data_IF_468776298431
#
_entry.id   IF_468776298431
#
_cell.length_a   1.000
_cell.length_b   1.000
_cell.length_c   1.000
_cell.angle_alpha   90.00
_cell.angle_beta   90.00
_cell.angle_gamma   90.00
#
_symmetry.space_group_name_H-M   'P 1'
#
loop_
_entity.id
_entity.type
_entity.pdbx_description
1 polymer ?
#
# COMPACT_ATOMS: atom_id res chain seq x y z
N UNK A 1 -7.82 -50.60 -41.91
CA UNK A 1 -7.06 -49.97 -41.04
C UNK A 1 -6.77 -48.58 -40.83
N UNK A 2 -6.29 -47.64 -41.82
CA UNK A 2 -5.79 -46.25 -41.93
C UNK A 2 -6.91 -45.19 -41.09
N UNK A 3 -8.43 -45.37 -40.95
CA UNK A 3 -9.36 -44.53 -40.48
C UNK A 3 -9.17 -44.68 -39.01
N UNK A 4 -9.22 -45.77 -38.15
CA UNK A 4 -9.09 -45.75 -36.85
C UNK A 4 -8.06 -45.06 -36.27
N UNK A 5 -6.56 -45.06 -36.52
CA UNK A 5 -5.52 -44.56 -36.31
C UNK A 5 -5.81 -42.94 -35.77
N UNK A 6 -6.47 -42.20 -36.99
CA UNK A 6 -6.79 -40.56 -37.54
C UNK A 6 -7.88 -40.26 -36.48
N UNK A 7 -8.69 -40.67 -35.83
CA UNK A 7 -9.74 -40.53 -35.06
C UNK A 7 -9.30 -40.58 -33.61
N UNK A 8 -8.21 -41.23 -33.11
CA UNK A 8 -7.63 -41.32 -31.73
C UNK A 8 -6.18 -40.52 -31.46
N UNK A 9 -5.82 -39.72 -32.74
CA UNK A 9 -4.69 -39.01 -32.94
C UNK A 9 -5.31 -37.57 -32.72
N UNK A 10 -6.10 -36.91 -33.91
CA UNK A 10 -6.43 -35.84 -32.93
C UNK A 10 -7.05 -35.32 -31.56
N UNK A 11 -7.87 -35.98 -30.96
CA UNK A 11 -8.20 -35.42 -29.23
C UNK A 11 -7.42 -35.57 -28.93
N UNK A 12 -6.17 -36.57 -28.74
CA UNK A 12 -4.67 -36.55 -28.06
C UNK A 12 -4.02 -35.80 -28.35
N UNK A 13 -3.82 -35.34 -29.94
CA UNK A 13 -2.99 -34.24 -29.48
C UNK A 13 -3.70 -32.76 -29.37
N UNK A 14 -4.44 -32.66 -29.21
CA UNK A 14 -5.50 -31.23 -28.54
C UNK A 14 -5.03 -31.41 -27.07
N UNK A 15 -5.53 -32.57 -26.68
CA UNK A 15 -5.24 -32.91 -25.09
C UNK A 15 -3.94 -32.70 -24.69
N UNK A 16 -2.69 -32.99 -25.42
CA UNK A 16 -1.25 -32.88 -25.48
C UNK A 16 -1.10 -31.16 -25.61
N UNK A 17 -1.53 -30.75 -26.53
CA UNK A 17 -1.13 -29.24 -26.65
C UNK A 17 -1.70 -28.29 -25.29
N UNK A 18 -3.18 -28.68 -25.55
CA UNK A 18 -3.66 -27.61 -24.11
C UNK A 18 -2.76 -28.47 -22.64
N UNK A 19 -2.41 -29.97 -22.31
CA UNK A 19 -2.03 -30.16 -21.19
C UNK A 19 -0.47 -29.41 -21.04
N UNK A 20 0.11 -29.41 -22.44
CA UNK A 20 1.61 -28.72 -22.48
C UNK A 20 1.84 -27.00 -22.39
N UNK A 21 0.76 -26.33 -22.73
CA UNK A 21 -0.01 -25.28 -23.03
C UNK A 21 -0.28 -24.49 -21.40
N UNK A 22 -1.28 -25.57 -20.59
CA UNK A 22 -1.37 -25.10 -19.78
C UNK A 22 -0.23 -25.27 -18.55
N UNK A 23 0.48 -26.56 -18.18
CA UNK A 23 1.83 -27.05 -17.58
C UNK A 23 2.73 -26.95 -17.86
N UNK A 24 3.21 -26.66 -19.39
CA UNK A 24 4.26 -26.60 -19.73
C UNK A 24 4.51 -24.92 -19.84
N UNK A 25 3.73 -24.55 -20.37
CA UNK A 25 3.77 -22.96 -20.50
C UNK A 25 3.96 -22.07 -19.46
N UNK A 26 3.68 -21.88 -18.75
CA UNK A 26 3.64 -20.97 -17.40
C UNK A 26 3.43 -20.16 -17.16
N UNK A 27 2.11 -20.00 -18.27
CA UNK A 27 1.56 -18.71 -18.32
C UNK A 27 0.15 -18.54 -17.21
N UNK A 28 -0.05 -19.59 -16.35
CA UNK A 28 -0.56 -18.76 -15.09
C UNK A 28 0.22 -19.28 -13.62
N UNK A 29 1.47 -17.84 -13.52
CA UNK A 29 1.27 -18.14 -11.78
C UNK A 29 0.61 -17.20 -11.22
N UNK A 30 0.09 -17.79 -10.02
CA UNK A 30 -1.05 -16.76 -9.18
C UNK A 30 -0.05 -16.82 -7.82
N UNK A 31 0.28 -15.36 -8.10
CA UNK A 31 1.34 -15.02 -6.58
C UNK A 31 0.15 -13.94 -5.81
N UNK A 32 -0.04 -14.57 -4.79
CA UNK A 32 -0.61 -13.36 -4.26
C UNK A 32 0.02 -12.27 -3.57
N UNK A 33 -0.82 -11.19 -3.62
CA UNK A 33 -0.15 -9.80 -3.33
C UNK A 33 0.17 -10.11 -2.06
N UNK A 34 0.93 -10.34 -0.96
CA UNK A 34 2.00 -11.13 0.13
C UNK A 34 1.82 -8.92 0.67
N UNK A 35 1.19 -8.89 1.07
CA UNK A 35 1.13 -7.34 2.10
C UNK A 35 2.33 -7.22 2.79
N UNK A 36 3.25 -6.61 2.64
CA UNK A 36 4.71 -6.60 3.15
C UNK A 36 4.20 -5.64 3.80
N UNK A 37 4.22 -6.18 5.28
CA UNK A 37 3.97 -5.48 6.51
C UNK A 37 4.99 -4.45 6.97
N UNK A 38 5.31 -3.04 6.15
CA UNK A 38 6.14 -2.25 6.42
C UNK A 38 5.54 -0.67 6.79
N UNK A 39 5.79 -0.50 8.34
CA UNK A 39 5.51 0.73 8.69
C UNK A 39 6.62 1.76 8.53
N UNK A 40 6.12 2.76 7.60
CA UNK A 40 6.98 3.68 7.48
C UNK A 40 7.38 5.00 8.73
N UNK A 41 6.65 4.39 9.54
CA UNK A 41 6.42 5.77 11.00
C UNK A 41 8.00 5.26 11.79
N UNK A 42 9.10 6.09 12.08
CA UNK A 42 9.69 5.96 13.24
C UNK A 42 9.64 5.59 14.81
N UNK A 43 8.38 6.73 15.07
CA UNK A 43 8.37 6.51 16.40
C UNK A 43 6.62 7.00 16.71
N UNK A 44 5.69 6.35 15.87
CA UNK A 44 3.84 6.33 15.72
C UNK A 44 3.51 6.83 16.97
N UNK A 45 2.81 8.06 17.08
CA UNK A 45 1.85 8.26 18.27
C UNK A 45 0.69 8.06 17.61
N UNK A 46 -0.86 7.12 18.33
CA UNK A 46 -1.76 7.56 18.08
C UNK A 46 -2.56 8.91 18.46
N UNK A 47 -3.61 8.77 17.32
CA UNK A 47 -4.38 10.28 17.43
C UNK A 47 -5.81 9.29 17.91
N UNK A 48 -6.06 10.02 19.47
CA UNK A 48 -7.00 9.61 19.91
C UNK A 48 -8.24 10.61 19.27
N UNK A 49 -8.75 11.50 19.31
CA UNK A 49 -9.31 12.21 18.37
C UNK A 49 -8.80 13.53 17.75
N UNK A 50 -9.78 13.48 16.93
CA UNK A 50 -9.77 15.26 15.62
C UNK A 50 -10.73 15.98 15.55
N UNK A 51 -10.41 17.44 15.98
CA UNK A 51 -11.31 17.95 15.99
C UNK A 51 -11.45 19.41 15.58
N UNK A 52 -11.74 19.59 13.81
CA UNK A 52 -11.03 20.68 13.52
C UNK A 52 -10.07 20.92 13.10
N UNK A 53 -8.86 21.81 13.87
CA UNK A 53 -7.60 21.84 13.37
C UNK A 53 -7.14 21.57 14.57
N UNK A 54 -7.36 20.72 15.51
CA UNK A 54 -6.99 20.12 16.36
C UNK A 54 -6.70 18.70 16.76
N UNK A 55 -5.89 18.06 16.80
CA UNK A 55 -5.21 16.21 16.97
C UNK A 55 -4.91 16.16 18.48
N UNK A 56 -5.70 15.54 19.20
CA UNK A 56 -5.13 15.13 20.54
C UNK A 56 -4.64 13.49 20.22
N UNK A 57 -3.28 13.69 20.54
CA UNK A 57 -2.48 12.71 20.65
C UNK A 57 -2.58 10.89 22.29
N UNK A 58 -2.51 10.67 22.15
CA UNK A 58 -2.62 9.46 22.90
C UNK A 58 -1.46 9.71 24.12
N UNK A 59 -0.41 10.36 23.87
CA UNK A 59 0.50 10.77 25.42
C UNK A 59 -0.11 12.31 25.68
N UNK A 60 -1.71 12.81 25.34
CA UNK A 60 -1.71 13.49 25.91
C UNK A 60 -1.96 14.65 25.51
N UNK A 61 -0.69 15.25 24.49
CA UNK A 61 -0.55 16.35 23.44
C UNK A 61 -1.41 17.05 22.82
N UNK A 62 -1.89 18.08 22.63
CA UNK A 62 -2.75 18.37 21.53
C UNK A 62 -2.05 19.68 20.96
N UNK A 63 -1.90 19.31 19.26
CA UNK A 63 -1.28 19.64 18.24
C UNK A 63 -2.11 20.73 17.59
N UNK A 64 -2.05 21.66 17.30
CA UNK A 64 -3.14 22.16 16.08
C UNK A 64 -2.14 22.97 15.03
N UNK A 65 -3.24 22.30 13.76
CA UNK A 65 -2.99 21.98 12.94
C UNK A 65 -2.64 23.25 11.90
N UNK A 66 -1.66 23.75 11.31
CA UNK A 66 -1.32 24.81 10.41
C UNK A 66 -1.94 24.69 8.76
N UNK A 67 -2.59 23.12 8.91
CA UNK A 67 -2.93 22.81 7.31
C UNK A 67 -4.50 22.98 7.32
N UNK A 68 -4.65 22.62 6.11
CA UNK A 68 -6.23 22.54 6.14
C UNK A 68 -6.84 21.39 6.66
N UNK A 69 -7.94 21.78 7.33
CA UNK A 69 -8.24 20.87 7.93
C UNK A 69 -9.70 20.06 7.41
N UNK A 70 -9.87 20.45 6.35
CA UNK A 70 -11.42 20.08 5.61
C UNK A 70 -11.07 18.56 5.58
N UNK A 71 -10.05 17.79 5.40
CA UNK A 71 -10.12 16.36 5.18
C UNK A 71 -8.62 15.54 6.19
N UNK A 72 -8.89 16.57 7.13
CA UNK A 72 -7.96 16.07 8.46
C UNK A 72 -8.26 14.72 8.38
N UNK A 73 -9.91 14.50 9.35
CA UNK A 73 -10.19 13.45 9.73
C UNK A 73 -10.52 12.42 9.02
N UNK A 74 -11.00 12.20 7.27
CA UNK A 74 -10.48 11.65 6.49
C UNK A 74 -9.15 10.98 6.40
N UNK A 75 -8.47 11.59 6.31
CA UNK A 75 -6.97 11.54 5.95
C UNK A 75 -6.41 10.85 7.23
N UNK A 76 -7.04 11.15 8.26
CA UNK A 76 -6.04 10.45 9.31
C UNK A 76 -7.15 8.89 9.43
N UNK A 77 -8.41 8.66 9.27
CA UNK A 77 -8.60 7.82 9.29
C UNK A 77 -8.23 6.74 8.13
N UNK A 78 -7.70 7.41 6.67
CA UNK A 78 -7.24 6.65 5.82
C UNK A 78 -5.76 6.11 6.19
N UNK A 79 -5.56 7.41 7.13
CA UNK A 79 -3.44 6.83 7.54
C UNK A 79 -3.42 5.49 8.90
N UNK A 80 -4.84 5.49 9.34
CA UNK A 80 -4.76 4.57 10.66
C UNK A 80 -4.59 4.97 11.85
N UNK A 81 -5.09 6.26 11.55
CA UNK A 81 -4.95 7.39 12.69
C UNK A 81 -3.77 7.31 14.02
N UNK A 82 -2.76 7.38 13.06
CA UNK A 82 -1.09 7.64 13.70
C UNK A 82 0.17 8.85 13.06
N UNK A 83 0.74 9.21 13.59
CA UNK A 83 1.40 9.77 13.63
C UNK A 83 2.87 10.36 14.15
N UNK A 84 4.00 10.52 13.22
CA UNK A 84 5.35 10.94 13.85
C UNK A 84 5.20 12.25 13.48
N UNK A 85 6.11 12.76 14.56
CA UNK A 85 6.02 13.93 14.91
C UNK A 85 7.74 14.36 14.88
N UNK A 86 8.05 15.45 13.88
CA UNK A 86 9.93 16.03 13.61
C UNK A 86 9.48 17.58 14.34
N UNK A 87 10.39 17.49 14.67
CA UNK A 87 10.95 18.88 15.35
C UNK A 87 11.23 19.63 14.00
N UNK A 88 10.60 20.97 14.17
CA UNK A 88 10.81 22.27 13.10
C UNK A 88 11.90 23.15 14.35
N UNK A 89 12.95 23.78 12.90
CA UNK A 89 13.44 25.27 13.23
C UNK A 89 12.53 26.20 14.15
N UNK A 90 11.63 26.59 14.09
CA UNK A 90 10.48 27.18 14.72
C UNK A 90 10.08 27.16 15.61
N UNK A 91 9.87 25.99 15.77
CA UNK A 91 9.76 25.43 17.37
C UNK A 91 7.72 24.88 17.17
N UNK A 92 7.74 24.53 15.62
CA UNK A 92 6.67 23.82 15.41
C UNK A 92 6.84 22.23 15.10
N UNK A 93 5.57 21.70 14.84
CA UNK A 93 6.17 19.84 14.58
C UNK A 93 5.56 19.86 13.12
N UNK A 94 6.32 19.16 12.71
CA UNK A 94 6.22 18.25 10.94
C UNK A 94 5.36 17.09 11.82
N UNK A 95 4.26 17.04 11.14
CA UNK A 95 2.76 15.99 11.48
C UNK A 95 3.29 14.75 10.29
N UNK A 96 3.70 13.80 10.05
CA UNK A 96 4.02 13.04 9.12
C UNK A 96 3.06 11.65 8.86
N UNK A 97 2.55 11.42 8.08
CA UNK A 97 1.74 10.13 8.46
C UNK A 97 2.39 9.04 7.02
N UNK A 98 1.53 7.12 7.49
CA UNK A 98 1.66 6.32 6.27
C UNK A 98 1.00 6.47 5.31
N UNK A 99 1.53 6.84 3.93
CA UNK A 99 0.62 6.64 3.06
C UNK A 99 1.11 5.39 1.98
N UNK A 100 -0.20 4.64 1.71
CA UNK A 100 -0.18 3.69 0.81
C UNK A 100 0.31 3.87 -0.46
N UNK A 101 1.42 3.71 -1.11
CA UNK A 101 2.26 3.82 -2.38
C UNK A 101 1.51 3.17 -3.53
N UNK A 102 0.03 4.10 -3.80
CA UNK A 102 0.02 3.02 -5.42
C UNK A 102 1.52 2.99 -6.12
N UNK A 103 1.57 2.19 -6.55
CA UNK A 103 2.69 1.52 -7.51
C UNK A 103 1.83 1.47 -8.95
N UNK A 104 2.05 1.76 -9.91
CA UNK A 104 1.04 1.48 -11.24
C UNK A 104 2.09 0.65 -11.69
N UNK A 105 1.59 -0.43 -12.47
CA UNK A 105 2.30 -1.42 -13.29
C UNK A 105 2.39 -1.07 -14.34
N UNK A 106 3.81 -0.52 -15.38
CA UNK A 106 4.12 0.21 -16.41
C UNK A 106 3.26 -0.85 -17.40
N UNK A 107 2.28 -0.22 -17.98
CA UNK A 107 2.12 -0.03 -19.54
C UNK A 107 2.59 -0.90 -20.56
N UNK A 108 1.92 -2.21 -20.22
CA UNK A 108 1.76 -3.41 -21.57
C UNK A 108 0.62 -3.91 -21.53
N UNK A 109 0.02 -4.26 -22.91
CA UNK A 109 -0.58 -5.20 -22.96
C UNK A 109 -0.43 -6.52 -22.14
N UNK A 110 -1.18 -7.22 -21.76
CA UNK A 110 -1.06 -8.69 -21.35
C UNK A 110 -0.49 -8.79 -19.58
N UNK A 111 -1.44 -8.95 -18.29
CA UNK A 111 -1.18 -9.43 -17.58
C UNK A 111 0.29 -9.24 -16.74
N UNK A 112 0.60 -8.48 -16.67
CA UNK A 112 2.14 -8.27 -15.60
C UNK A 112 1.61 -9.07 -14.16
N UNK A 113 1.37 -9.57 -13.29
CA UNK A 113 1.45 -9.70 -11.62
C UNK A 113 2.96 -8.99 -11.64
N UNK A 114 2.52 -8.39 -10.39
CA UNK A 114 4.08 -7.12 -10.31
C UNK A 114 4.89 -8.13 -9.36
N UNK A 115 5.97 -8.74 -9.92
CA UNK A 115 7.25 -8.97 -9.39
C UNK A 115 7.30 -7.57 -8.44
N UNK A 116 6.60 -7.34 -7.41
CA UNK A 116 6.75 -5.94 -6.08
C UNK A 116 8.40 -7.13 -5.61
N UNK A 117 9.07 -6.74 -5.59
CA UNK A 117 10.55 -7.13 -4.71
C UNK A 117 9.83 -7.31 -3.67
N UNK A 118 10.10 -8.15 -2.95
CA UNK A 118 9.78 -8.34 -1.02
C UNK A 118 10.29 -7.07 -0.47
N UNK A 119 10.90 -6.74 -0.60
CA UNK A 119 11.93 -5.50 -0.39
C UNK A 119 11.50 -4.05 -0.66
N UNK A 120 10.62 -3.88 -0.96
CA UNK A 120 9.84 -2.85 -1.74
C UNK A 120 8.57 -2.06 -0.60
N UNK A 121 9.06 -1.01 -0.36
CA UNK A 121 8.11 -0.69 0.47
C UNK A 121 6.73 -0.14 0.07
N UNK A 122 5.47 -0.54 0.63
CA UNK A 122 4.28 -0.40 0.38
C UNK A 122 4.08 0.70 0.48
N UNK A 123 3.96 1.29 1.81
CA UNK A 123 3.82 2.71 2.55
C UNK A 123 5.42 3.27 2.36
N UNK A 124 4.88 4.54 2.51
CA UNK A 124 5.94 5.65 2.57
C UNK A 124 5.41 6.94 3.76
N UNK A 125 6.55 7.23 4.19
CA UNK A 125 6.52 8.78 5.05
C UNK A 125 6.32 9.88 4.20
N UNK A 126 5.01 10.54 4.90
CA UNK A 126 4.55 11.87 4.06
C UNK A 126 3.92 12.56 4.44
N UNK A 127 4.64 14.16 4.82
CA UNK A 127 4.30 15.42 5.72
C UNK A 127 2.72 15.50 5.42
N UNK A 128 2.16 15.41 6.10
CA UNK A 128 0.69 15.77 6.09
C UNK A 128 0.48 18.02 6.41
N UNK A 129 2.50 18.50 7.20
CA UNK A 129 2.02 19.68 7.47
C UNK A 129 2.77 20.07 8.57
N UNK A 130 3.10 21.18 9.24
CA UNK A 130 3.09 21.83 10.31
C UNK A 130 1.88 22.36 11.19
N UNK A 131 2.27 21.77 12.32
CA UNK A 131 1.46 22.00 13.58
C UNK A 131 2.27 22.76 14.62
N UNK A 132 1.25 23.33 15.80
CA UNK A 132 2.05 23.55 16.61
C UNK A 132 1.32 22.65 18.21
N UNK A 133 2.46 22.32 18.94
CA UNK A 133 1.91 21.70 20.24
C UNK A 133 1.85 22.76 21.48
N UNK A 134 0.06 22.51 21.78
CA UNK A 134 -0.61 23.55 22.43
C UNK A 134 0.03 23.34 23.49
N UNK A 135 0.04 22.06 24.26
CA UNK A 135 0.82 21.35 25.72
C UNK A 135 1.69 20.90 25.63
N UNK A 136 2.78 21.28 26.49
CA UNK A 136 4.19 20.43 26.09
C UNK A 136 3.85 19.82 27.87
N UNK A 137 3.80 18.36 27.98
CA UNK A 137 3.64 17.64 29.34
C UNK A 137 5.00 18.19 30.30
#
# INVERSE_FOLDING_TARGET
>A
MKRWATRIIEPLVVVTILAVLVVGGGFVSFTYDNVIDNDPLIAPLDVVAVDADRITLSDGRTLIAKFDSEYLQSDMEQYGNRVDLDPADDGSVVVNVSYRRWTCGNGGPWLRLRWIPVDYPLYRRAELGLAQIENQP
#
